data_IF_379253598881
#
_entry.id   IF_379253598881
#
_cell.length_a   1.000
_cell.length_b   1.000
_cell.length_c   1.000
_cell.angle_alpha   90.00
_cell.angle_beta   90.00
_cell.angle_gamma   90.00
#
_symmetry.space_group_name_H-M   'P 1'
#
loop_
_entity.id
_entity.type
_entity.pdbx_description
1 polymer ?
#
# COMPACT_ATOMS: atom_id res chain seq x y z
N UNK A 1 -17.03 -14.18 -10.20
CA UNK A 1 -15.91 -13.22 -9.97
C UNK A 1 -15.66 -13.38 -8.37
N UNK A 2 -16.60 -13.15 -7.72
CA UNK A 2 -16.26 -12.22 -6.32
C UNK A 2 -15.44 -13.50 -5.68
N UNK A 3 -16.19 -14.79 -6.17
CA UNK A 3 -15.36 -15.43 -5.13
C UNK A 3 -13.84 -15.56 -5.16
N UNK A 4 -13.29 -15.07 -6.69
CA UNK A 4 -12.00 -15.29 -7.54
C UNK A 4 -11.38 -14.37 -6.51
N UNK A 5 -11.97 -13.14 -7.12
CA UNK A 5 -11.66 -11.86 -6.16
C UNK A 5 -10.96 -11.85 -4.69
N UNK A 6 -11.88 -12.54 -3.72
CA UNK A 6 -11.49 -12.66 -2.34
C UNK A 6 -10.36 -14.08 -2.62
N UNK A 7 -10.40 -14.89 -3.03
CA UNK A 7 -8.91 -15.86 -3.32
C UNK A 7 -8.02 -15.16 -3.76
N UNK A 8 -8.05 -14.48 -4.42
CA UNK A 8 -6.80 -13.11 -5.07
C UNK A 8 -6.31 -12.52 -3.75
N UNK A 9 -7.30 -12.01 -2.90
CA UNK A 9 -6.98 -11.25 -2.05
C UNK A 9 -5.89 -12.06 -0.89
N UNK A 10 -6.38 -12.99 -0.57
CA UNK A 10 -5.87 -13.45 0.34
C UNK A 10 -4.71 -14.56 -0.27
N UNK A 11 -4.31 -14.79 -1.11
CA UNK A 11 -3.32 -15.08 -1.86
C UNK A 11 -2.04 -14.60 -2.29
N UNK A 12 -2.61 -13.26 -2.56
CA UNK A 12 -1.42 -12.03 -2.31
C UNK A 12 -1.20 -11.15 -1.06
N UNK A 13 -2.48 -11.09 -0.21
CA UNK A 13 -1.82 -10.77 1.27
C UNK A 13 -0.82 -12.26 1.80
N UNK A 14 -1.05 -13.66 1.68
CA UNK A 14 -0.48 -14.46 2.15
C UNK A 14 1.58 -14.15 1.61
N UNK A 15 1.31 -13.92 0.16
CA UNK A 15 3.05 -13.55 -0.16
C UNK A 15 3.35 -12.52 0.75
N UNK A 16 2.74 -11.39 0.72
CA UNK A 16 3.33 -10.58 1.26
C UNK A 16 3.70 -10.97 2.70
N UNK A 17 3.04 -11.05 3.63
CA UNK A 17 3.40 -11.47 5.28
C UNK A 17 4.45 -12.64 5.39
N UNK A 18 4.68 -13.59 4.08
CA UNK A 18 5.49 -14.25 4.01
C UNK A 18 7.01 -13.30 3.63
N UNK A 19 6.82 -12.17 3.68
CA UNK A 19 8.23 -11.56 2.83
C UNK A 19 8.08 -9.98 4.32
N UNK A 20 7.85 -10.76 5.86
CA UNK A 20 7.83 -9.33 6.93
C UNK A 20 6.90 -8.14 6.40
N UNK A 21 5.83 -8.66 5.98
CA UNK A 21 4.46 -7.32 6.12
C UNK A 21 3.83 -7.62 6.71
N UNK A 22 3.54 -6.69 7.88
CA UNK A 22 1.95 -7.22 8.73
C UNK A 22 0.81 -7.48 7.72
N UNK A 23 -0.18 -7.90 8.47
CA UNK A 23 -1.34 -8.11 7.92
C UNK A 23 -2.16 -7.20 7.47
N UNK A 24 -2.51 -6.10 8.60
CA UNK A 24 -2.75 -5.13 8.02
C UNK A 24 -2.62 -4.44 6.37
N UNK A 25 -1.15 -3.89 6.39
CA UNK A 25 -0.19 -3.52 5.27
C UNK A 25 -0.53 -4.55 4.06
N UNK A 26 -0.56 -6.03 4.38
CA UNK A 26 -0.26 -6.48 3.50
C UNK A 26 -1.73 -6.66 2.62
N UNK A 27 -3.44 -6.74 3.52
CA UNK A 27 -4.12 -7.36 2.95
C UNK A 27 -4.59 -5.17 2.20
N UNK A 28 -4.18 -4.33 3.27
CA UNK A 28 -4.40 -3.38 1.64
C UNK A 28 -3.85 -3.60 1.16
N UNK A 29 -2.54 -3.61 0.71
CA UNK A 29 -1.90 -3.83 -0.80
C UNK A 29 -2.33 -4.79 -1.69
N UNK A 30 -2.59 -5.63 -1.27
CA UNK A 30 -3.90 -7.04 -1.88
C UNK A 30 -4.72 -6.31 -2.24
N UNK A 31 -5.83 -5.74 -1.99
CA UNK A 31 -6.61 -5.28 -2.13
C UNK A 31 -6.75 -4.09 -3.59
N UNK A 32 -5.65 -3.42 -2.91
CA UNK A 32 -5.55 -2.26 -3.98
C UNK A 32 -5.20 -3.11 -5.44
N UNK A 33 -4.06 -4.00 -5.22
CA UNK A 33 -3.92 -4.66 -6.97
C UNK A 33 -4.92 -5.76 -7.41
N UNK A 34 -5.97 -5.83 -6.57
CA UNK A 34 -6.70 -6.52 -7.10
C UNK A 34 -7.94 -5.76 -7.60
N UNK A 35 -8.00 -4.48 -6.91
CA UNK A 35 -9.07 -3.70 -7.41
C UNK A 35 -8.76 -3.09 -8.80
N UNK A 36 -7.34 -2.90 -8.76
CA UNK A 36 -6.79 -2.58 -10.44
C UNK A 36 -6.99 -3.26 -11.08
N UNK A 37 -7.55 -4.67 -11.16
CA UNK A 37 -7.24 -5.77 -11.76
C UNK A 37 -8.60 -5.87 -12.13
N UNK A 38 -9.80 -5.89 -11.31
CA UNK A 38 -11.00 -5.40 -11.35
C UNK A 38 -12.08 -4.44 -11.96
N UNK A 39 -11.07 -3.13 -12.10
CA UNK A 39 -10.78 -2.23 -13.05
C UNK A 39 -10.20 -2.21 -14.54
N UNK A 40 -9.89 -3.39 -14.73
CA UNK A 40 -9.43 -3.63 -15.96
C UNK A 40 -7.65 -3.08 -16.32
N UNK A 41 -7.47 -2.25 -14.94
CA UNK A 41 -5.90 -1.33 -15.00
C UNK A 41 -4.66 -2.77 -14.68
N UNK A 42 -4.71 -3.95 -15.54
CA UNK A 42 -3.98 -5.04 -15.45
C UNK A 42 -2.23 -4.77 -14.92
N UNK A 43 -1.72 -3.27 -15.74
CA UNK A 43 -0.53 -3.08 -15.71
C UNK A 43 -0.34 -2.56 -14.02
N UNK A 44 -1.69 -2.69 -12.93
CA UNK A 44 -1.04 -1.48 -12.00
C UNK A 44 -1.66 -2.70 -10.89
N UNK A 45 -2.23 -4.07 -11.55
CA UNK A 45 -2.75 -5.18 -10.35
C UNK A 45 -1.62 -6.17 -10.20
N UNK A 46 -2.45 -7.45 -10.12
CA UNK A 46 -1.27 -8.95 -9.62
C UNK A 46 -0.07 -8.49 -10.74
N UNK A 47 -0.06 -8.48 -11.69
CA UNK A 47 1.43 -8.38 -12.10
C UNK A 47 2.56 -7.77 -11.47
N UNK A 48 1.77 -6.99 -11.03
CA UNK A 48 3.03 -5.84 -9.79
C UNK A 48 2.97 -7.20 -8.60
N UNK A 49 3.03 -8.09 -8.15
CA UNK A 49 2.76 -8.53 -7.02
C UNK A 49 5.07 -9.25 -7.10
N UNK A 50 4.89 -9.66 -8.31
CA UNK A 50 6.68 -9.97 -7.93
C UNK A 50 7.65 -8.87 -7.54
N UNK A 51 7.60 -7.51 -8.60
CA UNK A 51 8.07 -6.20 -8.33
C UNK A 51 8.01 -6.11 -6.86
N UNK A 52 6.91 -6.25 -6.10
CA UNK A 52 6.74 -5.83 -4.94
C UNK A 52 7.43 -6.55 -3.89
N UNK A 53 7.50 -7.98 -4.43
CA UNK A 53 8.02 -8.97 -3.37
C UNK A 53 9.74 -8.80 -3.96
N UNK A 54 10.36 -8.52 -4.63
CA UNK A 54 11.70 -8.26 -4.88
C UNK A 54 11.97 -7.14 -4.42
N UNK A 55 11.22 -5.70 -4.13
CA UNK A 55 11.57 -5.12 -3.42
C UNK A 55 11.87 -5.15 -1.87
N UNK A 56 11.19 -6.11 -1.64
CA UNK A 56 10.93 -6.18 0.16
C UNK A 56 12.27 -6.89 0.03
N UNK A 57 12.86 -7.98 -0.75
CA UNK A 57 13.70 -9.00 -0.49
C UNK A 57 15.17 -8.61 -0.81
N UNK A 58 15.25 -7.02 -1.59
CA UNK A 58 16.15 -6.41 -2.06
C UNK A 58 16.20 -4.98 -0.93
N UNK A 59 15.35 -5.01 -0.45
CA UNK A 59 15.93 -4.10 1.22
C UNK A 59 15.17 -2.58 0.25
N UNK A 60 14.70 -2.27 -0.72
CA UNK A 60 14.34 -1.17 -1.41
C UNK A 60 12.93 -1.07 -0.72
N UNK A 61 12.06 -1.95 -0.29
CA UNK A 61 10.60 -1.61 0.52
C UNK A 61 11.28 -1.75 2.09
N UNK A 62 10.95 -1.06 3.28
CA UNK A 62 11.08 -1.56 4.56
C UNK A 62 9.94 -1.80 5.12
N UNK A 63 9.37 -3.39 5.44
CA UNK A 63 8.52 -3.17 6.17
C UNK A 63 8.10 -2.38 7.79
N UNK A 64 9.00 -2.26 8.14
CA UNK A 64 8.65 -1.49 9.47
C UNK A 64 9.34 0.32 9.49
N UNK A 65 9.34 0.72 8.02
CA UNK A 65 9.69 2.03 8.25
C UNK A 65 8.42 2.90 8.60
N UNK A 66 8.83 3.56 9.23
CA UNK A 66 8.48 4.68 9.97
C UNK A 66 7.53 5.98 8.85
N UNK A 67 6.27 5.95 8.68
CA UNK A 67 5.56 7.02 7.78
C UNK A 67 5.02 8.34 8.97
N UNK A 68 5.81 9.52 8.37
CA UNK A 68 5.60 10.95 9.53
C UNK A 68 5.20 12.09 8.32
N UNK A 69 4.65 12.94 9.09
CA UNK A 69 4.30 13.66 8.56
C UNK A 69 5.88 15.27 8.88
N UNK A 70 6.65 15.02 8.17
CA UNK A 70 8.13 16.06 8.42
C UNK A 70 7.79 17.90 8.29
N UNK A 71 6.73 17.68 7.41
CA UNK A 71 6.56 19.65 7.33
C UNK A 71 5.24 19.65 6.83
N UNK A 72 4.33 20.72 7.61
CA UNK A 72 3.09 21.15 6.87
C UNK A 72 2.89 22.57 7.16
N UNK A 73 1.82 23.19 6.49
CA UNK A 73 1.61 24.53 6.44
C UNK A 73 0.03 24.41 5.96
N UNK A 74 -0.81 24.85 6.66
CA UNK A 74 -2.62 25.00 6.44
C UNK A 74 -2.97 23.79 5.65
N UNK A 75 -3.77 23.51 4.64
CA UNK A 75 -4.08 22.38 4.20
C UNK A 75 -3.20 21.37 3.49
N UNK A 76 -1.90 21.57 3.49
CA UNK A 76 -0.85 20.99 3.07
C UNK A 76 0.23 20.54 4.16
N UNK A 77 0.94 19.27 3.29
CA UNK A 77 1.71 18.74 4.27
C UNK A 77 2.39 17.75 3.40
N UNK A 78 3.93 17.93 4.23
CA UNK A 78 4.93 16.72 3.34
C UNK A 78 5.19 15.55 4.34
N UNK A 79 4.92 14.07 3.77
CA UNK A 79 4.37 13.05 3.96
C UNK A 79 6.10 12.29 3.37
N UNK A 80 6.72 11.74 4.73
CA UNK A 80 7.99 10.71 4.40
C UNK A 80 7.23 9.16 5.15
N UNK A 81 7.48 8.74 3.59
CA UNK A 81 7.17 7.32 4.03
C UNK A 81 7.52 6.14 4.25
N UNK A 82 8.84 6.32 4.61
CA UNK A 82 9.77 5.76 5.02
C UNK A 82 10.26 4.43 4.44
N UNK A 83 9.83 4.56 3.12
CA UNK A 83 10.39 3.02 2.25
C UNK A 83 9.41 2.19 2.29
N UNK A 84 7.80 2.48 2.92
CA UNK A 84 7.19 1.18 2.90
C UNK A 84 6.42 1.30 1.61
N UNK A 85 5.45 0.38 1.93
CA UNK A 85 5.03 0.14 0.59
C UNK A 85 3.81 1.10 0.20
N UNK A 86 3.71 0.89 -0.64
CA UNK A 86 3.40 2.39 -1.74
C UNK A 86 1.99 2.80 -1.86
N UNK A 87 1.00 1.20 -1.85
CA UNK A 87 -0.57 1.84 -1.00
C UNK A 87 -0.79 1.97 0.04
N UNK A 88 0.24 1.65 1.28
CA UNK A 88 -0.03 1.75 2.37
C UNK A 88 0.51 3.51 2.78
N UNK A 89 1.60 3.99 1.98
CA UNK A 89 1.93 5.39 2.22
C UNK A 89 0.75 6.22 1.79
N UNK A 90 0.23 5.75 0.52
CA UNK A 90 -0.51 6.52 -0.15
C UNK A 90 -1.86 6.25 0.84
N UNK A 91 -2.52 5.76 1.66
CA UNK A 91 -3.26 5.52 2.21
C UNK A 91 -3.18 6.63 4.01
N UNK A 92 -2.14 6.74 4.23
CA UNK A 92 -2.03 7.17 5.19
C UNK A 92 -1.68 8.81 4.60
N UNK A 93 -1.07 9.35 3.79
CA UNK A 93 -0.65 10.30 3.04
C UNK A 93 -2.42 11.23 2.86
N UNK A 94 -3.39 9.76 2.32
CA UNK A 94 -4.94 10.67 2.03
C UNK A 94 -5.45 10.74 3.25
N UNK A 95 -5.46 10.07 4.48
CA UNK A 95 -6.04 10.31 5.60
C UNK A 95 -5.37 11.42 6.55
N UNK A 96 -4.29 11.77 6.17
CA UNK A 96 -3.32 13.04 6.92
C UNK A 96 -4.19 14.35 5.92
N UNK A 97 -4.43 14.27 4.65
CA UNK A 97 -4.65 15.25 3.39
C UNK A 97 -6.28 16.03 3.86
N UNK A 98 -7.14 14.40 4.48
CA UNK A 98 -8.50 14.61 4.73
C UNK A 98 -8.70 15.27 6.16
N UNK A 99 -7.67 14.70 7.19
CA UNK A 99 -7.90 15.27 8.42
C UNK A 99 -7.25 17.40 8.11
N UNK A 100 -6.24 17.36 7.57
CA UNK A 100 -5.92 18.75 7.11
C UNK A 100 -7.15 19.40 6.51
N UNK A 101 -7.42 18.82 5.48
CA UNK A 101 -8.65 19.37 5.13
C UNK A 101 -9.97 20.08 5.35
N UNK A 102 -10.62 18.91 6.90
CA UNK A 102 -11.54 19.37 7.78
C UNK A 102 -11.33 20.90 8.86
N UNK A 103 -9.85 20.60 9.07
CA UNK A 103 -8.75 21.62 9.96
C UNK A 103 -9.19 22.79 8.79
N UNK A 104 -8.45 23.17 8.22
CA UNK A 104 -8.15 23.92 7.28
C UNK A 104 -8.97 24.28 5.58
#
# INVERSE_FOLDING_TARGET
>A
MDVDRQRAIDVATDAFREHGISEPDARQTAEVLVSADARGKHSHGLLRLPRFVRGIEHGNVDPSGTIEVVAGRGGAATINGGSRLGPVVASEATAAAMDRADEF
#
